data_IF_308874734344
#
_entry.id   IF_308874734344
#
_cell.length_a   1.000
_cell.length_b   1.000
_cell.length_c   1.000
_cell.angle_alpha   90.00
_cell.angle_beta   90.00
_cell.angle_gamma   90.00
#
_symmetry.space_group_name_H-M   'P 1'
#
loop_
_entity.id
_entity.type
_entity.pdbx_description
1 polymer ?
#
# COMPACT_ATOMS: atom_id res chain seq x y z
N UNK A 1 11.31 7.44 -14.68
CA UNK A 1 10.53 8.31 -15.19
C UNK A 1 8.88 7.79 -14.56
N UNK A 2 8.05 8.88 -13.92
CA UNK A 2 6.35 8.14 -13.53
C UNK A 2 5.68 8.94 -14.52
N UNK A 3 4.46 8.28 -14.50
CA UNK A 3 2.99 8.64 -14.95
C UNK A 3 2.20 8.45 -13.78
N UNK A 4 1.06 9.48 -13.65
CA UNK A 4 -0.34 9.96 -12.84
C UNK A 4 -1.07 10.22 -13.48
N UNK A 5 -2.41 9.67 -13.28
CA UNK A 5 -3.80 9.86 -13.94
C UNK A 5 -4.87 9.67 -12.81
N UNK A 6 -5.74 10.36 -12.95
CA UNK A 6 -6.78 10.17 -12.25
C UNK A 6 -8.13 11.31 -12.75
N UNK A 7 -9.41 10.83 -11.90
CA UNK A 7 -10.60 11.40 -11.71
C UNK A 7 -11.41 11.87 -10.75
N UNK A 8 -12.49 12.56 -10.51
CA UNK A 8 -13.07 12.59 -9.86
C UNK A 8 -14.35 12.74 -9.82
N UNK A 9 -15.64 12.29 -9.34
CA UNK A 9 -16.64 12.73 -9.16
C UNK A 9 -17.40 12.79 -8.20
N UNK A 10 -18.16 13.76 -8.15
CA UNK A 10 -18.93 14.13 -6.47
C UNK A 10 -20.53 14.44 -7.24
N UNK A 11 -21.58 14.26 -6.41
CA UNK A 11 -22.90 14.11 -7.06
C UNK A 11 -23.45 14.45 -6.09
N UNK A 12 -24.24 15.38 -5.66
CA UNK A 12 -24.84 15.83 -4.61
C UNK A 12 -26.41 16.00 -4.82
N UNK A 13 -27.33 15.36 -4.46
CA UNK A 13 -28.46 15.47 -4.76
C UNK A 13 -29.63 15.10 -3.42
N UNK A 14 -30.77 15.72 -2.88
CA UNK A 14 -31.57 15.71 -2.28
C UNK A 14 -31.00 15.28 -0.99
N UNK A 15 -31.47 14.04 -0.84
CA UNK A 15 -30.62 13.47 0.36
C UNK A 15 -29.73 12.33 0.38
N UNK A 16 -28.72 12.40 -1.25
CA UNK A 16 -27.75 11.36 -1.43
C UNK A 16 -26.55 12.45 -1.70
N UNK A 17 -25.63 11.85 -1.51
CA UNK A 17 -24.12 12.42 -2.12
C UNK A 17 -23.34 11.04 -2.44
N UNK A 18 -22.97 11.18 -3.58
CA UNK A 18 -22.29 9.99 -4.55
C UNK A 18 -20.62 10.51 -5.00
N UNK A 19 -20.30 9.96 -4.52
CA UNK A 19 -18.45 10.37 -4.83
C UNK A 19 -18.30 9.12 -5.37
N UNK A 20 -17.05 9.21 -6.32
CA UNK A 20 -16.17 8.30 -6.87
C UNK A 20 -14.81 8.94 -7.44
N UNK A 21 -14.03 8.62 -7.01
CA UNK A 21 -12.10 8.74 -7.10
C UNK A 21 -11.68 7.56 -8.19
N UNK A 22 -10.58 7.78 -8.48
CA UNK A 22 -10.23 7.00 -9.47
C UNK A 22 -9.10 7.31 -9.57
N UNK A 23 -7.70 6.61 -9.65
CA UNK A 23 -5.98 7.04 -10.05
C UNK A 23 -5.06 5.61 -10.84
N UNK A 24 -4.38 5.75 -11.49
CA UNK A 24 -3.69 5.01 -12.03
C UNK A 24 -2.39 5.71 -12.02
N UNK A 25 -1.49 4.82 -11.27
CA UNK A 25 0.30 5.00 -11.22
C UNK A 25 1.05 4.41 -12.07
N UNK A 26 2.01 4.75 -12.91
CA UNK A 26 3.30 4.04 -13.43
C UNK A 26 4.22 4.69 -13.19
N UNK A 27 4.87 3.43 -12.69
CA UNK A 27 6.28 4.30 -12.16
C UNK A 27 7.34 3.26 -12.37
N UNK A 28 8.90 3.69 -13.17
CA UNK A 28 10.18 2.99 -12.96
C UNK A 28 11.12 3.83 -12.43
N UNK A 29 11.55 2.99 -11.66
CA UNK A 29 12.68 3.08 -10.55
C UNK A 29 14.26 2.70 -11.11
N UNK A 30 15.30 3.16 -10.95
CA UNK A 30 16.73 2.66 -11.12
C UNK A 30 17.10 2.90 -10.67
N UNK A 31 18.11 1.89 -9.47
CA UNK A 31 18.44 2.09 -8.27
C UNK A 31 20.42 1.68 -8.76
N UNK A 32 21.38 2.00 -8.78
CA UNK A 32 23.00 1.43 -8.86
C UNK A 32 23.34 1.67 -7.30
N UNK A 33 23.98 0.77 -7.28
CA UNK A 33 24.35 0.40 -5.56
C UNK A 33 25.86 0.04 -5.82
N UNK A 34 26.69 1.05 -5.20
CA UNK A 34 27.98 0.15 -5.28
C UNK A 34 28.73 0.45 -3.98
N UNK A 35 28.69 -0.91 -3.17
CA UNK A 35 29.22 -1.45 -1.95
C UNK A 35 31.06 -1.72 -1.98
N UNK A 36 31.90 -0.84 -1.27
CA UNK A 36 32.88 -1.50 -0.46
C UNK A 36 33.24 -1.62 0.84
N UNK A 37 33.22 -2.77 0.96
CA UNK A 37 33.69 -3.40 2.50
C UNK A 37 34.44 -3.77 3.19
N UNK A 38 35.47 -3.33 3.81
CA UNK A 38 36.26 -4.09 4.76
C UNK A 38 35.83 -4.35 6.09
N UNK A 39 36.44 -5.57 5.90
CA UNK A 39 35.91 -6.50 7.37
C UNK A 39 37.54 -6.02 8.06
N UNK A 40 37.48 -5.87 9.67
CA UNK A 40 38.11 -5.19 10.10
C UNK A 40 39.24 -6.25 10.90
N UNK A 41 37.74 -7.72 11.16
CA UNK A 41 38.78 -8.40 12.01
C UNK A 41 39.70 -9.27 11.29
N UNK A 42 39.42 -9.41 9.83
CA UNK A 42 40.56 -10.20 8.75
C UNK A 42 41.07 -9.19 7.73
N UNK A 43 41.04 -7.82 7.72
CA UNK A 43 41.20 -7.35 6.87
C UNK A 43 40.85 -7.68 5.19
N UNK A 44 39.91 -8.65 5.00
CA UNK A 44 38.94 -9.03 4.32
C UNK A 44 38.43 -7.65 3.49
N UNK A 45 38.38 -7.63 2.55
CA UNK A 45 37.45 -6.58 1.50
C UNK A 45 36.78 -7.27 0.20
N UNK A 46 35.45 -6.73 0.09
CA UNK A 46 34.41 -7.30 -0.63
C UNK A 46 34.02 -6.02 -1.25
N UNK A 47 33.72 -6.32 -2.67
CA UNK A 47 33.42 -5.51 -3.32
C UNK A 47 31.91 -5.25 -3.87
N UNK A 48 31.08 -5.21 -4.18
CA UNK A 48 29.51 -5.27 -4.82
C UNK A 48 29.20 -4.10 -5.56
N UNK A 49 28.82 -4.43 -7.07
CA UNK A 49 28.17 -3.56 -7.62
C UNK A 49 27.17 -4.12 -7.95
N UNK A 50 25.59 -3.41 -7.70
CA UNK A 50 24.61 -3.57 -8.32
C UNK A 50 23.47 -2.47 -8.76
N UNK A 51 23.12 -3.09 -9.68
CA UNK A 51 21.81 -2.02 -10.28
C UNK A 51 20.63 -2.86 -10.05
N UNK A 52 19.49 -1.85 -10.03
CA UNK A 52 17.80 -2.65 -10.23
C UNK A 52 16.99 -1.57 -10.67
N UNK A 53 16.42 -2.18 -11.47
CA UNK A 53 15.36 -1.78 -12.03
C UNK A 53 14.14 -2.14 -11.67
N UNK A 54 12.71 -1.15 -11.17
CA UNK A 54 12.01 -1.27 -10.87
C UNK A 54 10.72 -0.63 -11.66
N UNK A 55 9.61 -1.58 -11.73
CA UNK A 55 8.40 -1.03 -12.97
C UNK A 55 7.15 -0.98 -11.71
N UNK A 56 6.26 -0.26 -11.83
CA UNK A 56 5.00 0.10 -10.57
C UNK A 56 4.18 -0.01 -11.59
N UNK A 57 2.98 -0.76 -11.18
CA UNK A 57 1.65 -0.40 -12.09
C UNK A 57 0.57 -0.33 -10.60
N UNK A 58 0.55 0.70 -10.38
CA UNK A 58 -1.46 1.49 -9.34
C UNK A 58 -2.44 1.56 -10.05
N UNK A 59 -3.60 0.71 -9.53
CA UNK A 59 -4.91 1.29 -9.58
C UNK A 59 -5.84 1.72 -8.26
N UNK A 60 -5.73 2.69 -8.35
CA UNK A 60 -7.05 3.03 -7.11
C UNK A 60 -8.39 3.57 -7.17
N UNK A 61 -9.03 2.83 -6.65
CA UNK A 61 -9.68 3.62 -6.38
C UNK A 61 -11.30 3.33 -5.20
N UNK A 62 -11.94 4.53 -5.00
CA UNK A 62 -12.99 4.96 -4.32
C UNK A 62 -13.78 5.36 -4.52
N UNK A 63 -15.28 4.60 -3.85
CA UNK A 63 -16.51 5.18 -4.18
C UNK A 63 -17.27 5.12 -2.76
N UNK A 64 -18.21 5.51 -2.50
CA UNK A 64 -19.25 5.78 -1.58
C UNK A 64 -20.53 6.84 -1.95
N UNK A 65 -21.39 6.51 -0.88
CA UNK A 65 -22.45 7.05 -0.82
C UNK A 65 -23.05 7.49 0.69
N UNK A 66 -23.35 8.82 0.54
CA UNK A 66 -23.66 9.53 2.41
C UNK A 66 -25.59 9.95 1.58
N UNK A 67 -26.32 8.93 2.81
CA UNK A 67 -27.57 9.36 2.39
C UNK A 67 -28.13 9.82 4.16
N UNK A 68 -28.38 11.06 3.70
CA UNK A 68 -29.15 12.34 4.87
C UNK A 68 -30.11 12.13 5.24
N UNK A 69 -30.25 10.55 6.45
CA UNK A 69 -31.68 10.69 6.72
C UNK A 69 -33.12 11.39 7.30
N UNK A 70 -32.23 12.81 7.92
CA UNK A 70 -32.77 13.83 8.38
C UNK A 70 -31.66 14.75 8.88
N UNK A 71 -31.78 15.59 8.96
CA UNK A 71 -31.13 17.03 9.09
C UNK A 71 -30.03 16.83 10.26
N UNK A 72 -29.92 15.57 11.08
CA UNK A 72 -29.04 15.46 12.47
C UNK A 72 -28.40 13.67 12.02
N UNK A 73 -28.70 13.02 10.82
CA UNK A 73 -28.36 11.86 11.07
C UNK A 73 -27.81 11.90 9.34
N UNK A 74 -26.78 11.36 9.35
CA UNK A 74 -26.30 10.91 7.98
C UNK A 74 -25.39 9.14 8.22
N UNK A 75 -26.10 8.52 7.39
CA UNK A 75 -25.48 7.11 7.16
C UNK A 75 -24.75 6.84 5.77
N UNK A 76 -23.40 6.36 6.16
CA UNK A 76 -22.47 6.31 4.80
C UNK A 76 -22.11 5.13 4.30
N UNK A 77 -21.90 4.67 3.17
CA UNK A 77 -21.32 3.53 2.43
C UNK A 77 -20.21 3.66 1.61
N UNK A 78 -18.84 3.33 2.03
CA UNK A 78 -17.95 3.20 0.87
C UNK A 78 -17.92 1.98 0.34
N UNK A 79 -16.95 2.00 -0.40
CA UNK A 79 -16.30 0.93 -0.91
C UNK A 79 -15.12 1.34 -1.84
N UNK A 80 -13.58 0.94 -1.90
CA UNK A 80 -12.58 1.13 -1.81
C UNK A 80 -11.34 -0.11 -2.76
N UNK A 81 -10.37 0.57 -3.09
CA UNK A 81 -9.35 -1.19 -3.70
C UNK A 81 -8.17 -0.28 -4.44
N UNK A 82 -7.18 -0.98 -4.30
CA UNK A 82 -5.60 -0.65 -4.82
C UNK A 82 -5.33 -1.90 -5.54
N UNK A 83 -5.02 -2.24 -6.69
CA UNK A 83 -4.73 -3.15 -7.60
C UNK A 83 -3.31 -2.45 -7.52
N UNK A 84 -2.23 -3.70 -7.36
CA UNK A 84 -0.69 -3.05 -7.46
C UNK A 84 0.02 -4.14 -8.09
N UNK A 85 0.68 -3.60 -9.40
CA UNK A 85 1.65 -5.36 -9.88
C UNK A 85 3.08 -4.49 -9.95
N UNK A 86 3.95 -4.89 -9.45
CA UNK A 86 5.29 -4.51 -8.99
C UNK A 86 6.46 -5.50 -9.66
N UNK A 87 7.27 -5.29 -10.86
CA UNK A 87 8.59 -6.18 -11.34
C UNK A 87 9.75 -5.33 -10.89
N UNK A 88 10.69 -6.42 -11.01
CA UNK A 88 12.02 -6.31 -10.32
C UNK A 88 13.05 -6.97 -10.93
N UNK A 89 13.83 -6.37 -11.89
CA UNK A 89 15.31 -7.11 -12.45
C UNK A 89 16.27 -6.21 -11.58
N UNK A 90 17.21 -6.88 -10.94
CA UNK A 90 18.43 -6.70 -10.06
C UNK A 90 18.95 -8.05 -10.80
N UNK A 91 20.44 -6.79 -10.84
CA UNK A 91 21.93 -7.87 -10.97
C UNK A 91 22.54 -7.36 -10.22
N UNK A 92 23.53 -8.06 -9.49
CA UNK A 92 24.96 -7.88 -8.44
C UNK A 92 26.34 -8.97 -9.01
N UNK A 93 26.94 -7.72 -9.03
CA UNK A 93 28.40 -8.53 -9.35
C UNK A 93 29.13 -8.34 -7.63
N UNK A 94 29.78 -9.36 -7.38
CA UNK A 94 30.48 -9.56 -6.21
C UNK A 94 31.95 -10.17 -6.14
N UNK A 95 32.96 -9.50 -5.58
CA UNK A 95 34.04 -9.46 -5.43
C UNK A 95 34.55 -9.91 -4.27
N UNK A 96 35.60 -10.94 -3.88
CA UNK A 96 36.11 -11.21 -2.19
C UNK A 96 37.21 -10.97 -2.65
N UNK A 97 38.38 -9.95 -2.45
CA UNK A 97 39.66 -10.12 -2.98
C UNK A 97 40.89 -11.36 -2.39
N UNK A 98 40.22 -11.44 -0.91
CA UNK A 98 40.98 -12.39 -0.18
C UNK A 98 40.93 -14.23 -0.59
N UNK A 99 40.02 -14.80 -1.02
CA UNK A 99 39.65 -15.51 -1.32
C UNK A 99 39.74 -15.81 -3.69
N UNK A 100 39.54 -14.63 -4.16
CA UNK A 100 39.78 -14.67 -5.09
C UNK A 100 37.98 -14.84 -5.79
N UNK A 101 37.19 -15.05 -5.39
CA UNK A 101 35.84 -14.86 -5.40
C UNK A 101 34.93 -14.09 -6.18
N UNK A 102 34.90 -14.10 -7.13
CA UNK A 102 33.69 -13.24 -8.15
C UNK A 102 32.81 -13.83 -8.86
N UNK A 103 31.75 -13.24 -8.71
CA UNK A 103 30.44 -13.78 -9.45
C UNK A 103 29.12 -12.69 -9.61
N UNK A 104 28.25 -13.01 -10.29
CA UNK A 104 27.48 -12.57 -10.62
C UNK A 104 26.04 -13.09 -10.06
N UNK A 105 25.19 -12.49 -9.76
CA UNK A 105 23.56 -12.93 -9.12
C UNK A 105 22.99 -12.06 -9.97
N UNK A 106 21.91 -12.52 -10.45
CA UNK A 106 20.69 -12.20 -11.21
C UNK A 106 19.52 -12.48 -10.60
N UNK A 107 18.50 -11.57 -10.14
CA UNK A 107 16.98 -11.80 -9.63
C UNK A 107 15.98 -11.25 -10.18
N UNK A 108 15.06 -11.57 -10.75
CA UNK A 108 13.47 -11.65 -11.45
C UNK A 108 12.57 -11.81 -10.23
N UNK A 109 12.19 -10.35 -9.75
CA UNK A 109 10.99 -10.62 -8.74
C UNK A 109 9.72 -9.99 -9.95
N UNK A 110 7.95 -10.78 -9.26
CA UNK A 110 7.13 -10.10 -9.44
C UNK A 110 6.19 -10.02 -8.54
N UNK A 111 5.60 -9.25 -8.16
CA UNK A 111 4.66 -9.18 -6.80
C UNK A 111 3.43 -8.26 -7.59
N UNK A 112 2.07 -9.10 -6.75
CA UNK A 112 0.78 -8.56 -7.30
C UNK A 112 0.34 -8.77 -5.57
N UNK A 113 0.27 -7.09 -5.27
CA UNK A 113 -0.63 -6.64 -4.09
C UNK A 113 -1.86 -6.31 -4.38
N UNK A 114 -2.90 -6.64 -4.11
CA UNK A 114 -4.61 -6.43 -3.94
C UNK A 114 -5.04 -6.08 -2.82
N UNK A 115 -5.89 -4.99 -2.82
CA UNK A 115 -6.87 -4.68 -1.62
C UNK A 115 -8.03 -4.31 -1.58
N UNK A 116 -8.99 -4.38 -1.55
CA UNK A 116 -10.47 -4.22 -1.25
C UNK A 116 -10.63 -3.84 0.01
N UNK A 117 -11.92 -2.71 0.16
CA UNK A 117 -12.50 -2.04 1.51
C UNK A 117 -14.15 -2.16 1.49
N UNK A 118 -14.62 -2.00 2.26
CA UNK A 118 -15.77 -1.94 2.62
C UNK A 118 -16.30 -1.18 3.97
N UNK A 119 -16.75 -0.18 3.64
CA UNK A 119 -16.98 0.63 4.85
C UNK A 119 -18.75 1.49 5.28
N UNK A 120 -19.30 0.97 6.28
CA UNK A 120 -20.53 1.81 6.89
C UNK A 120 -19.88 2.56 8.17
N UNK A 121 -20.37 3.79 8.30
CA UNK A 121 -20.79 4.38 9.12
C UNK A 121 -22.12 5.48 9.54
N UNK A 122 -21.90 6.06 10.12
CA UNK A 122 -23.82 7.01 10.77
C UNK A 122 -23.12 7.81 11.61
N UNK A 123 -23.63 8.89 12.02
CA UNK A 123 -23.38 10.34 12.26
C UNK A 123 -24.72 10.46 13.14
N UNK A 124 -25.26 11.07 13.90
CA UNK A 124 -26.12 11.75 14.76
C UNK A 124 -25.45 12.40 15.45
N UNK A 125 -26.24 13.69 15.43
CA UNK A 125 -25.98 15.20 15.93
C UNK A 125 -27.32 15.11 17.01
N UNK A 126 -26.84 15.27 17.78
CA UNK A 126 -27.47 15.20 19.47
C UNK A 126 -28.41 16.75 19.31
N UNK A 127 -29.54 16.60 20.21
CA UNK A 127 -30.19 17.73 20.57
C UNK A 127 -29.44 19.15 20.79
N UNK A 128 -28.46 18.83 21.49
CA UNK A 128 -27.28 19.91 22.02
C UNK A 128 -26.26 20.00 21.02
N UNK A 129 -26.10 21.70 21.10
CA UNK A 129 -25.38 22.03 20.34
C UNK A 129 -23.98 21.46 20.84
N UNK A 130 -23.04 20.77 19.71
CA UNK A 130 -21.75 20.28 19.63
C UNK A 130 -21.58 18.53 20.40
N UNK A 131 -22.86 18.15 20.62
CA UNK A 131 -23.08 16.60 20.83
C UNK A 131 -23.52 16.00 19.77
N UNK A 132 -22.51 14.43 19.67
CA UNK A 132 -22.45 13.76 18.54
C UNK A 132 -22.49 12.55 18.58
N UNK A 133 -22.92 11.56 18.33
CA UNK A 133 -22.61 10.27 18.34
C UNK A 133 -22.19 9.62 16.90
N UNK A 134 -21.17 8.69 16.96
CA UNK A 134 -20.85 8.39 15.05
C UNK A 134 -20.41 6.87 15.56
N UNK A 135 -21.03 5.99 14.49
CA UNK A 135 -20.55 4.61 14.78
C UNK A 135 -19.82 4.30 13.27
N UNK A 136 -19.32 3.08 13.36
CA UNK A 136 -18.08 2.83 11.78
C UNK A 136 -18.05 1.02 11.81
N UNK A 137 -17.96 0.57 11.19
CA UNK A 137 -17.45 -0.82 10.67
C UNK A 137 -17.01 -0.63 9.78
N UNK A 138 -15.82 -1.21 9.37
CA UNK A 138 -14.82 -1.69 8.20
C UNK A 138 -13.98 -2.93 7.96
N UNK A 139 -14.20 -3.11 6.87
CA UNK A 139 -13.61 -4.51 6.39
C UNK A 139 -12.55 -4.48 5.42
N UNK A 140 -11.22 -4.76 5.67
CA UNK A 140 -10.38 -5.14 4.58
C UNK A 140 -9.74 -6.44 4.68
N UNK A 141 -9.91 -6.34 3.07
CA UNK A 141 -9.26 -7.75 2.67
C UNK A 141 -7.80 -7.38 1.47
N UNK A 142 -6.84 -7.98 2.54
CA UNK A 142 -5.31 -8.03 1.56
C UNK A 142 -5.08 -9.27 0.86
N UNK A 143 -4.76 -9.07 -0.41
CA UNK A 143 -4.03 -10.28 -1.00
C UNK A 143 -3.01 -10.10 -1.24
N UNK A 144 -1.99 -10.66 -1.40
CA UNK A 144 -0.37 -10.51 -1.77
C UNK A 144 0.09 -12.25 -2.65
N UNK A 145 0.43 -11.91 -3.90
CA UNK A 145 1.30 -13.12 -4.28
C UNK A 145 2.64 -12.26 -5.06
N UNK A 146 3.65 -13.32 -5.39
CA UNK A 146 4.79 -12.49 -5.64
C UNK A 146 5.67 -13.97 -5.69
N UNK A 147 6.24 -13.88 -6.57
CA UNK A 147 7.30 -14.86 -6.72
C UNK A 147 8.90 -14.01 -6.96
N UNK A 148 9.76 -15.15 -6.93
CA UNK A 148 11.08 -14.46 -7.12
C UNK A 148 11.91 -15.56 -7.43
N UNK A 149 12.52 -15.46 -8.55
CA UNK A 149 13.49 -16.39 -9.10
C UNK A 149 15.47 -15.85 -9.04
N UNK A 150 16.02 -16.20 -8.50
CA UNK A 150 17.42 -15.94 -8.34
C UNK A 150 18.55 -16.84 -8.99
N UNK A 151 19.15 -16.46 -9.70
CA UNK A 151 20.27 -16.91 -9.92
C UNK A 151 21.60 -16.67 -9.60
N UNK A 152 22.22 -17.48 -8.59
CA UNK A 152 23.72 -17.43 -8.19
C UNK A 152 24.56 -17.67 -8.92
N UNK A 153 25.72 -16.89 -9.04
CA UNK A 153 27.16 -17.14 -9.57
C UNK A 153 27.84 -18.91 -9.01
N UNK A 154 27.19 -19.57 -8.12
CA UNK A 154 27.29 -20.88 -8.24
C UNK A 154 26.32 -21.47 -8.66
N UNK A 155 26.12 -22.36 -9.62
CA UNK A 155 25.15 -22.80 -10.26
C UNK A 155 23.74 -23.67 -9.63
N UNK A 156 23.46 -22.63 -8.56
CA UNK A 156 22.38 -22.90 -7.73
C UNK A 156 21.19 -21.66 -8.62
N UNK A 157 19.71 -22.22 -8.64
CA UNK A 157 19.22 -21.59 -9.32
C UNK A 157 17.82 -21.76 -7.86
N UNK A 158 17.57 -20.06 -6.93
CA UNK A 158 16.57 -20.13 -5.74
C UNK A 158 15.14 -19.79 -6.35
N UNK A 159 14.22 -20.41 -6.46
CA UNK A 159 12.93 -20.39 -6.66
C UNK A 159 12.23 -19.90 -4.99
N UNK A 160 11.37 -18.64 -5.02
CA UNK A 160 10.58 -18.24 -3.89
C UNK A 160 9.41 -17.50 -4.06
N UNK A 161 8.28 -18.39 -3.73
CA UNK A 161 6.89 -18.12 -3.39
C UNK A 161 6.24 -17.23 -2.17
N UNK A 162 5.52 -16.43 -2.69
CA UNK A 162 4.84 -15.73 -1.22
C UNK A 162 3.66 -15.47 -1.71
N UNK A 163 3.11 -15.91 -0.71
CA UNK A 163 1.28 -15.56 -0.67
C UNK A 163 0.34 -15.24 0.73
N UNK A 164 0.50 -13.92 0.62
CA UNK A 164 -0.13 -13.84 1.95
C UNK A 164 -1.39 -13.05 1.75
N UNK A 165 -2.67 -13.60 2.90
CA UNK A 165 -3.94 -13.20 2.76
C UNK A 165 -4.54 -13.01 4.28
N UNK A 166 -4.97 -11.43 4.33
CA UNK A 166 -5.48 -10.90 5.64
C UNK A 166 -7.05 -10.06 5.61
N UNK A 167 -7.25 -10.45 6.64
CA UNK A 167 -9.03 -10.07 7.06
C UNK A 167 -8.75 -9.16 7.99
N UNK A 168 -9.34 -7.54 7.53
CA UNK A 168 -9.29 -6.92 9.08
C UNK A 168 -10.77 -6.26 9.50
N UNK A 169 -11.06 -6.35 10.40
CA UNK A 169 -11.86 -5.97 10.70
C UNK A 169 -12.10 -4.64 11.74
N UNK A 170 -12.49 -3.26 11.92
CA UNK A 170 -12.46 -2.37 12.78
C UNK A 170 -13.99 -1.73 12.54
N UNK A 171 -14.29 -2.13 14.09
CA UNK A 171 -15.20 -1.38 14.70
C UNK A 171 -15.30 0.12 15.78
N UNK A 172 -15.88 1.45 15.06
CA UNK A 172 -15.45 2.21 16.39
C UNK A 172 -16.46 2.59 16.43
N UNK A 173 -17.02 3.04 17.81
CA UNK A 173 -18.27 3.99 18.01
C UNK A 173 -17.23 5.33 19.21
N UNK A 174 -17.61 6.40 18.37
CA UNK A 174 -17.35 7.38 19.55
C UNK A 174 -18.64 8.58 19.74
N UNK A 175 -18.51 9.59 21.03
CA UNK A 175 -19.52 9.90 21.33
C UNK A 175 -18.99 11.26 22.43
N UNK A 176 -19.64 12.47 21.60
CA UNK A 176 -19.39 13.77 22.18
C UNK A 176 -20.44 14.43 22.44
N UNK A 177 -20.35 14.68 24.19
CA UNK A 177 -21.25 15.78 24.95
C UNK A 177 -20.22 16.69 25.49
N UNK A 178 -21.08 17.75 25.31
CA UNK A 178 -20.36 19.06 26.21
C UNK A 178 -21.45 18.93 26.91
N UNK A 179 -20.59 19.27 28.44
CA UNK A 179 -20.81 19.15 30.34
C UNK A 179 -21.41 20.29 30.03
N UNK A 180 -20.73 21.71 29.46
CA UNK A 180 -21.52 22.95 29.85
C UNK A 180 -21.00 23.84 28.47
N UNK A 181 -21.03 25.04 28.35
CA UNK A 181 -20.54 26.10 27.18
C UNK A 181 -19.26 26.41 27.87
N UNK A 182 -18.53 26.12 28.90
CA UNK A 182 -17.35 26.26 28.98
C UNK A 182 -16.33 25.49 28.98
N UNK A 183 -16.81 24.08 29.26
CA UNK A 183 -16.49 22.60 28.90
C UNK A 183 -16.76 21.74 27.85
N UNK A 184 -15.57 21.51 26.65
CA UNK A 184 -15.77 21.01 25.76
C UNK A 184 -15.07 19.70 25.63
#
# INVERSE_FOLDING_TARGET
GSGYGGASMNIRENKFNLYLNYSYYQGKDVIDLFIDRTFERDGGRMMQDSYRKRRNYSHYFRTGCDYYLNERTVWGVSLGGNFSRQRENAGMFTEIRETGVAGNTYSHAEQNRNNVSAGTSMVHKLKREGGELSASFDYFHYYRVGNQLMDSFKPDTLKGDMKGNTDLYVGQIDAVYPLSEVWK
#
